data_IF_122570291851
#
_entry.id   IF_122570291851
#
_cell.length_a   1.000
_cell.length_b   1.000
_cell.length_c   1.000
_cell.angle_alpha   90.00
_cell.angle_beta   90.00
_cell.angle_gamma   90.00
#
_symmetry.space_group_name_H-M   'P 1'
#
loop_
_entity.id
_entity.type
_entity.pdbx_description
1 polymer ?
#
# COMPACT_ATOMS: atom_id res chain seq x y z
N UNK A 1 -33.35 55.64 10.21
CA UNK A 1 -33.88 54.12 10.00
C UNK A 1 -32.44 53.20 10.15
N UNK A 2 -32.35 52.88 10.90
CA UNK A 2 -31.16 51.97 11.28
C UNK A 2 -31.68 50.75 10.35
N UNK A 3 -30.68 50.15 9.90
CA UNK A 3 -31.10 48.62 9.29
C UNK A 3 -29.72 47.80 9.86
N UNK A 4 -30.62 46.97 10.65
CA UNK A 4 -29.44 45.65 11.30
C UNK A 4 -30.24 44.59 10.80
N UNK A 5 -29.13 43.91 9.63
CA UNK A 5 -28.97 42.92 8.76
C UNK A 5 -28.01 42.15 9.72
N UNK A 6 -28.09 41.26 10.35
CA UNK A 6 -27.35 40.23 11.65
C UNK A 6 -26.64 39.42 10.67
N UNK A 7 -25.32 39.94 10.10
CA UNK A 7 -24.83 39.20 9.03
C UNK A 7 -24.22 37.75 10.11
N UNK A 8 -24.72 36.78 9.86
CA UNK A 8 -23.85 35.37 10.73
C UNK A 8 -22.95 34.72 10.23
N UNK A 9 -22.19 35.15 10.14
CA UNK A 9 -20.71 34.21 9.33
C UNK A 9 -21.07 32.93 10.06
N UNK A 10 -21.35 31.73 9.67
CA UNK A 10 -20.98 30.47 9.14
C UNK A 10 -19.83 30.68 8.71
N UNK A 11 -19.06 30.15 9.83
CA UNK A 11 -17.56 29.43 9.68
C UNK A 11 -17.61 28.47 9.45
N UNK A 12 -17.75 28.15 8.06
CA UNK A 12 -17.50 26.38 7.76
C UNK A 12 -16.34 26.51 8.01
N UNK A 13 -15.67 25.42 8.89
CA UNK A 13 -14.80 24.66 8.91
C UNK A 13 -14.43 23.96 7.74
N UNK A 14 -13.84 23.71 7.06
CA UNK A 14 -13.73 23.27 5.51
C UNK A 14 -12.93 22.03 6.20
N UNK A 15 -13.34 20.53 5.75
CA UNK A 15 -12.94 19.71 6.24
C UNK A 15 -11.82 19.35 5.05
N UNK A 16 -10.56 18.72 5.98
CA UNK A 16 -9.49 18.51 5.32
C UNK A 16 -10.01 18.19 3.46
N UNK A 17 -9.24 19.09 2.55
CA UNK A 17 -9.21 18.45 1.29
C UNK A 17 -8.80 16.91 1.08
N UNK A 18 -9.28 15.92 1.26
CA UNK A 18 -9.52 14.61 0.45
C UNK A 18 -8.64 15.24 -0.59
N UNK A 19 -7.12 14.93 -1.07
CA UNK A 19 -6.73 15.22 -2.21
C UNK A 19 -7.07 13.74 -3.06
N UNK A 20 -8.13 13.70 -3.65
CA UNK A 20 -8.15 12.53 -4.26
C UNK A 20 -7.23 12.48 -5.53
N UNK A 21 -6.09 11.84 -5.18
CA UNK A 21 -5.17 11.54 -6.39
C UNK A 21 -6.32 10.90 -7.23
N UNK A 22 -5.96 11.38 -8.81
CA UNK A 22 -7.00 10.39 -9.71
C UNK A 22 -6.17 9.19 -9.53
N UNK A 23 -7.48 7.90 -9.04
CA UNK A 23 -7.57 6.93 -9.67
C UNK A 23 -7.82 6.69 -10.96
N UNK A 24 -6.80 7.32 -11.59
CA UNK A 24 -6.62 6.64 -13.10
C UNK A 24 -6.94 5.13 -12.63
N UNK A 25 -8.14 4.23 -13.98
CA UNK A 25 -8.19 3.23 -13.22
C UNK A 25 -7.32 2.28 -13.94
N UNK A 26 -6.37 1.82 -12.86
CA UNK A 26 -4.89 1.10 -12.84
C UNK A 26 -5.57 -0.18 -13.68
N UNK A 27 -4.98 -0.55 -14.54
CA UNK A 27 -5.49 -1.94 -15.00
C UNK A 27 -4.18 -2.56 -15.34
N UNK A 28 -4.16 -3.79 -14.06
CA UNK A 28 -2.56 -4.29 -14.27
C UNK A 28 -2.43 -5.25 -16.17
N UNK A 29 -3.65 -5.47 -16.42
CA UNK A 29 -3.72 -5.70 -17.79
C UNK A 29 -3.19 -5.00 -18.46
N UNK A 30 -3.43 -3.80 -18.80
CA UNK A 30 -3.17 -2.77 -19.86
C UNK A 30 -2.11 -2.16 -19.98
N UNK A 31 -1.45 -1.65 -18.66
CA UNK A 31 -0.07 -1.84 -18.00
C UNK A 31 0.67 -3.11 -18.95
N UNK A 32 0.69 -4.10 -18.38
CA UNK A 32 1.02 -5.36 -18.78
C UNK A 32 1.54 -5.42 -20.17
N UNK A 33 0.44 -5.28 -21.02
CA UNK A 33 0.45 -5.34 -22.75
C UNK A 33 1.67 -3.87 -23.12
N UNK A 34 1.09 -2.96 -22.68
CA UNK A 34 1.85 -1.70 -23.30
C UNK A 34 3.61 -2.00 -22.84
N UNK A 35 3.88 -2.53 -21.48
CA UNK A 35 5.17 -3.17 -21.08
C UNK A 35 5.75 -4.00 -22.63
N UNK A 36 5.48 -5.28 -22.94
CA UNK A 36 5.37 -5.98 -23.46
C UNK A 36 5.83 -5.74 -25.33
N UNK A 37 4.69 -4.64 -25.21
CA UNK A 37 5.14 -3.39 -26.72
C UNK A 37 6.24 -3.35 -26.67
N UNK A 38 6.67 -2.58 -25.24
CA UNK A 38 7.83 -1.68 -25.43
C UNK A 38 9.15 -2.13 -25.63
N UNK A 39 9.55 -3.61 -24.62
CA UNK A 39 10.42 -4.56 -24.86
C UNK A 39 10.87 -4.90 -26.23
N UNK A 40 9.29 -5.49 -26.85
CA UNK A 40 9.37 -5.88 -28.04
C UNK A 40 10.44 -4.61 -29.38
N UNK A 41 9.82 -3.37 -29.25
CA UNK A 41 10.60 -2.38 -29.86
C UNK A 41 11.86 -1.96 -29.74
N UNK A 42 12.53 -2.31 -28.60
CA UNK A 42 13.58 -2.18 -27.82
C UNK A 42 14.81 -2.82 -27.71
N UNK A 43 14.20 -4.29 -28.67
CA UNK A 43 15.16 -5.26 -27.89
C UNK A 43 15.51 -6.00 -27.11
N UNK A 44 14.82 -5.47 -25.97
CA UNK A 44 15.37 -5.95 -25.08
C UNK A 44 15.23 -7.19 -24.23
N UNK A 45 13.41 -7.95 -24.88
CA UNK A 45 13.25 -8.98 -25.08
C UNK A 45 14.01 -10.14 -25.19
N UNK A 46 14.89 -10.21 -26.53
CA UNK A 46 15.85 -11.00 -27.31
C UNK A 46 17.00 -11.00 -25.89
N UNK A 47 17.18 -10.18 -25.04
CA UNK A 47 18.46 -10.05 -24.18
C UNK A 47 17.88 -11.17 -22.76
N UNK A 48 16.79 -11.16 -22.24
CA UNK A 48 16.06 -11.66 -21.73
C UNK A 48 16.11 -13.23 -21.54
N UNK A 49 15.64 -13.17 -23.03
CA UNK A 49 15.21 -14.98 -23.81
C UNK A 49 16.81 -15.48 -24.11
N UNK A 50 18.45 -14.73 -24.60
CA UNK A 50 19.23 -15.21 -24.29
C UNK A 50 19.86 -15.71 -22.87
N UNK A 51 18.83 -15.12 -22.02
CA UNK A 51 19.69 -15.50 -20.42
C UNK A 51 19.34 -17.32 -20.45
N UNK A 52 18.08 -17.74 -21.07
CA UNK A 52 18.04 -18.98 -20.79
C UNK A 52 18.60 -20.22 -21.53
N UNK A 53 19.68 -21.15 -21.03
CA UNK A 53 20.42 -21.93 -21.20
C UNK A 53 19.56 -23.28 -21.45
N UNK A 54 18.94 -23.36 -22.74
CA UNK A 54 17.82 -24.94 -22.48
C UNK A 54 19.26 -25.88 -22.34
N UNK A 55 20.09 -26.09 -22.14
CA UNK A 55 21.06 -27.53 -21.73
C UNK A 55 21.77 -27.17 -20.41
N UNK A 56 21.44 -26.26 -19.95
CA UNK A 56 21.39 -26.44 -18.14
C UNK A 56 20.22 -26.32 -17.34
N UNK A 57 19.84 -26.81 -17.06
CA UNK A 57 18.18 -27.11 -16.08
C UNK A 57 18.21 -26.08 -14.42
N UNK A 58 19.49 -25.75 -14.53
CA UNK A 58 20.02 -24.22 -13.42
C UNK A 58 19.59 -23.22 -13.88
N UNK A 59 19.97 -23.05 -15.45
CA UNK A 59 19.78 -21.37 -15.65
C UNK A 59 18.21 -21.21 -15.46
N UNK A 60 17.10 -22.63 -16.05
CA UNK A 60 15.73 -22.83 -16.47
C UNK A 60 15.02 -22.12 -14.56
N UNK A 61 15.55 -23.09 -14.08
CA UNK A 61 15.04 -23.03 -12.74
C UNK A 61 15.65 -22.20 -11.66
N UNK A 62 16.83 -21.11 -12.31
CA UNK A 62 17.04 -19.61 -11.71
C UNK A 62 16.31 -18.18 -12.97
N UNK A 63 15.77 -18.74 -13.71
CA UNK A 63 15.03 -17.20 -14.47
C UNK A 63 14.14 -17.02 -13.47
N UNK A 64 14.29 -15.81 -13.81
CA UNK A 64 13.97 -14.85 -13.01
C UNK A 64 13.58 -14.84 -11.85
N UNK A 65 14.24 -15.74 -11.40
CA UNK A 65 14.19 -15.78 -9.55
C UNK A 65 14.84 -14.37 -8.98
N UNK A 66 15.53 -13.42 -9.37
CA UNK A 66 16.03 -12.53 -9.00
C UNK A 66 14.72 -11.51 -8.77
N UNK A 67 14.42 -11.44 -9.74
CA UNK A 67 12.57 -10.59 -9.67
C UNK A 67 11.65 -10.75 -9.08
N UNK A 68 11.69 -12.06 -9.02
CA UNK A 68 10.36 -12.69 -8.08
C UNK A 68 11.15 -12.26 -6.40
N UNK A 69 12.43 -12.51 -6.08
CA UNK A 69 13.00 -12.63 -4.23
C UNK A 69 12.73 -11.16 -4.24
N UNK A 70 12.83 -10.11 -5.50
CA UNK A 70 12.86 -8.64 -4.79
C UNK A 70 11.17 -8.09 -4.43
N UNK A 71 9.89 -8.83 -5.56
CA UNK A 71 8.57 -8.78 -5.29
C UNK A 71 8.52 -8.95 -3.62
N UNK A 72 8.94 -10.45 -3.67
CA UNK A 72 8.77 -10.89 -2.61
C UNK A 72 9.16 -10.39 -0.94
N UNK A 73 10.60 -9.58 -0.78
CA UNK A 73 11.54 -8.66 -0.23
C UNK A 73 10.64 -7.18 0.02
N UNK A 74 9.90 -6.86 -1.04
CA UNK A 74 9.11 -5.43 -1.23
C UNK A 74 7.75 -5.73 -0.67
N UNK A 75 6.91 -6.67 -0.64
CA UNK A 75 6.27 -7.11 -0.13
C UNK A 75 6.01 -7.49 1.60
N UNK A 76 7.38 -8.19 2.09
CA UNK A 76 7.40 -7.95 3.77
C UNK A 76 8.09 -6.85 4.24
N UNK A 77 8.23 -5.84 3.51
CA UNK A 77 8.47 -4.92 4.11
C UNK A 77 6.74 -4.20 3.93
N UNK A 78 5.79 -4.14 3.23
CA UNK A 78 4.88 -3.78 3.26
C UNK A 78 4.09 -4.12 4.53
N UNK A 79 3.84 -5.40 4.57
CA UNK A 79 3.27 -5.81 5.53
C UNK A 79 4.11 -5.84 6.84
N UNK A 80 5.04 -5.44 7.18
CA UNK A 80 5.83 -5.46 8.57
C UNK A 80 5.51 -3.43 8.78
N UNK A 81 5.46 -3.20 7.91
CA UNK A 81 5.71 -1.41 8.15
C UNK A 81 4.31 -1.21 8.49
N UNK A 82 3.21 -1.89 8.27
CA UNK A 82 2.26 -1.63 8.60
C UNK A 82 1.43 -1.33 9.98
N UNK A 83 1.73 -0.16 10.96
CA UNK A 83 1.77 -0.45 12.32
C UNK A 83 0.29 -0.30 12.44
N UNK A 84 -0.23 -1.43 12.44
CA UNK A 84 -2.39 -1.58 12.80
C UNK A 84 -2.17 -0.57 14.29
N UNK A 85 -1.18 -1.21 15.40
CA UNK A 85 -1.42 -0.36 16.82
C UNK A 85 -1.81 0.98 16.94
N UNK A 86 -0.70 1.65 15.63
CA UNK A 86 -0.87 3.37 16.09
C UNK A 86 -2.52 3.60 15.59
N UNK A 87 -2.90 2.96 14.28
CA UNK A 87 -4.10 3.37 14.24
C UNK A 87 -5.55 3.35 15.06
N UNK A 88 -5.04 1.97 15.95
CA UNK A 88 -6.09 1.41 16.66
C UNK A 88 -5.99 2.97 17.75
N UNK A 89 -4.80 2.73 18.51
CA UNK A 89 -4.75 3.69 19.44
C UNK A 89 -5.01 5.09 19.50
N UNK A 90 -4.83 5.67 18.18
CA UNK A 90 -5.64 7.05 17.89
C UNK A 90 -6.94 6.81 17.88
N UNK A 91 -7.95 5.84 17.21
CA UNK A 91 -9.12 5.52 17.56
C UNK A 91 -9.66 5.55 19.06
N UNK A 92 -8.82 5.22 20.06
CA UNK A 92 -9.33 5.25 21.80
C UNK A 92 -8.90 6.49 22.08
N UNK A 93 -7.84 7.29 21.70
CA UNK A 93 -8.15 8.37 21.89
C UNK A 93 -8.94 9.21 21.45
N UNK A 94 -9.59 9.65 20.13
CA UNK A 94 -10.59 9.86 19.75
C UNK A 94 -12.10 9.88 21.13
N UNK A 95 -12.03 7.95 21.05
CA UNK A 95 -13.03 7.97 22.20
C UNK A 95 -13.18 8.00 23.76
N UNK A 96 -11.78 8.55 24.31
CA UNK A 96 -11.54 9.42 25.20
C UNK A 96 -11.94 10.98 25.16
N UNK A 97 -11.80 11.33 23.94
CA UNK A 97 -11.94 13.04 23.88
C UNK A 97 -12.99 13.00 23.76
N UNK A 98 -14.19 12.20 22.88
CA UNK A 98 -15.54 12.52 22.74
C UNK A 98 -16.65 12.23 24.38
N UNK A 99 -15.58 11.44 24.83
CA UNK A 99 -16.35 11.30 26.69
C UNK A 99 -16.25 12.45 27.30
N UNK A 100 -14.51 13.05 27.38
CA UNK A 100 -14.51 14.19 28.39
C UNK A 100 -15.57 15.33 27.31
N UNK A 101 -15.39 15.33 26.09
CA UNK A 101 -16.72 16.84 26.08
C UNK A 101 -17.87 16.48 25.54
N UNK A 102 -18.47 14.73 25.94
CA UNK A 102 -19.68 14.58 26.44
C UNK A 102 -20.12 15.04 27.52
N UNK A 103 -19.24 14.84 28.56
CA UNK A 103 -19.35 14.99 30.30
C UNK A 103 -19.05 16.64 30.53
N UNK A 104 -18.89 17.28 29.60
CA UNK A 104 -18.63 18.98 30.09
C UNK A 104 -19.76 19.28 29.99
N UNK A 105 -20.74 20.16 30.67
CA UNK A 105 -22.29 20.32 30.94
C UNK A 105 -22.19 21.89 31.43
N UNK A 106 -22.60 22.87 30.08
CA UNK A 106 -23.02 24.15 30.28
C UNK A 106 -23.65 24.82 31.15
N UNK A 107 -24.69 23.57 31.65
CA UNK A 107 -25.87 24.44 32.58
C UNK A 107 -25.24 23.96 33.96
N UNK A 108 -24.86 23.28 34.27
CA UNK A 108 -23.84 23.19 35.82
C UNK A 108 -23.44 24.47 36.02
N UNK A 109 -22.98 25.08 35.06
CA UNK A 109 -22.12 26.70 34.79
C UNK A 109 -23.36 27.45 34.97
N UNK A 110 -24.64 27.22 34.74
CA UNK A 110 -25.68 28.23 34.29
C UNK A 110 -26.63 28.16 35.47
N UNK A 111 -26.78 26.73 36.45
CA UNK A 111 -27.75 26.42 37.78
C UNK A 111 -27.12 27.71 38.25
N UNK A 112 -26.55 27.76 38.57
CA UNK A 112 -25.31 28.59 39.77
C UNK A 112 -26.22 30.23 40.18
N UNK A 113 -26.47 30.95 39.42
CA UNK A 113 -26.95 32.30 38.73
C UNK A 113 -27.81 32.50 40.39
N UNK A 114 -28.87 31.54 39.92
CA UNK A 114 -29.88 31.60 40.92
C UNK A 114 -29.75 31.50 42.51
N UNK A 115 -28.58 31.33 43.14
CA UNK A 115 -28.53 30.52 45.07
C UNK A 115 -27.82 31.58 45.40
N UNK A 116 -27.42 32.93 45.02
CA UNK A 116 -26.36 33.82 45.61
C UNK A 116 -26.59 34.72 46.55
N UNK A 117 -27.85 34.17 46.81
CA UNK A 117 -28.43 34.49 48.43
C UNK A 117 -28.28 33.89 49.42
N UNK A 118 -28.29 32.71 49.78
CA UNK A 118 -28.08 31.93 51.16
C UNK A 118 -27.12 31.04 52.09
N UNK A 119 -25.84 30.73 50.96
CA UNK A 119 -25.25 30.43 52.17
C UNK A 119 -23.58 30.35 51.64
N UNK A 120 -22.95 31.22 51.69
CA UNK A 120 -21.69 31.76 51.56
C UNK A 120 -20.52 30.63 52.03
N UNK A 121 -20.50 29.62 52.47
CA UNK A 121 -20.12 28.67 53.19
C UNK A 121 -19.65 27.78 52.23
N UNK A 122 -20.84 26.92 51.40
CA UNK A 122 -21.13 26.10 50.65
C UNK A 122 -20.35 26.59 48.87
N UNK A 123 -20.80 26.99 48.61
CA UNK A 123 -20.53 28.03 46.73
C UNK A 123 -19.59 28.10 46.53
N UNK A 124 -18.61 28.43 47.34
CA UNK A 124 -17.10 28.43 47.34
C UNK A 124 -16.45 27.44 46.91
N UNK A 125 -16.61 25.91 47.45
CA UNK A 125 -16.50 24.68 47.81
C UNK A 125 -16.57 24.35 46.46
N UNK A 126 -18.51 24.65 46.09
CA UNK A 126 -18.75 23.95 44.69
C UNK A 126 -18.13 24.60 43.87
N UNK A 127 -18.13 26.03 43.73
CA UNK A 127 -16.89 26.14 42.48
C UNK A 127 -15.48 25.99 42.58
N UNK A 128 -15.07 25.51 43.84
CA UNK A 128 -13.66 25.11 43.33
C UNK A 128 -13.30 23.89 43.07
N UNK A 129 -14.74 23.20 43.33
CA UNK A 129 -14.83 21.91 42.58
C UNK A 129 -15.06 21.61 41.22
N UNK A 130 -16.09 22.59 40.96
CA UNK A 130 -16.07 22.66 39.23
C UNK A 130 -14.87 23.50 38.39
N UNK A 131 -14.28 24.32 38.95
CA UNK A 131 -13.31 24.75 38.42
C UNK A 131 -12.14 23.29 38.42
N UNK A 132 -11.75 22.77 39.18
CA UNK A 132 -11.09 22.08 39.85
C UNK A 132 -11.48 20.69 38.39
N UNK A 133 -12.59 20.15 38.78
CA UNK A 133 -13.01 19.33 37.27
C UNK A 133 -12.52 19.87 35.98
N UNK A 134 -12.86 21.14 35.23
CA UNK A 134 -12.70 21.70 34.08
C UNK A 134 -11.27 22.15 34.04
N UNK A 135 -10.62 21.97 34.66
CA UNK A 135 -9.32 22.39 34.80
C UNK A 135 -8.33 21.00 34.70
N UNK A 136 -8.71 20.06 35.11
CA UNK A 136 -8.70 18.59 34.85
C UNK A 136 -8.75 17.85 33.82
N UNK A 137 -10.01 18.39 33.34
CA UNK A 137 -10.33 18.10 31.84
C UNK A 137 -9.76 18.70 30.62
N UNK A 138 -9.23 19.95 30.99
CA UNK A 138 -8.66 20.56 30.18
C UNK A 138 -7.17 20.57 29.95
N UNK A 139 -6.62 19.68 31.03
CA UNK A 139 -5.47 18.90 31.40
C UNK A 139 -5.56 17.52 30.31
N UNK A 140 -6.66 17.14 30.67
CA UNK A 140 -6.31 15.62 29.76
C UNK A 140 -6.89 16.11 28.29
N UNK A 141 -7.43 16.88 27.70
CA UNK A 141 -7.81 17.31 26.45
C UNK A 141 -6.38 17.49 25.99
N UNK A 142 -5.62 18.59 26.37
CA UNK A 142 -4.05 18.78 25.39
C UNK A 142 -3.26 18.00 26.05
N UNK A 143 -3.01 16.88 26.56
CA UNK A 143 -2.42 15.30 26.41
C UNK A 143 -2.64 14.71 25.41
N UNK A 144 -4.21 14.60 25.37
CA UNK A 144 -4.88 13.73 24.22
C UNK A 144 -4.31 14.33 22.82
N UNK A 145 -5.02 16.02 22.73
CA UNK A 145 -4.31 16.84 21.58
C UNK A 145 -2.80 16.79 20.92
N UNK A 146 -1.85 16.69 22.37
CA UNK A 146 -0.50 16.43 22.05
C UNK A 146 0.12 15.18 21.52
N UNK A 147 -0.93 14.13 21.84
CA UNK A 147 -0.70 12.54 21.59
C UNK A 147 -1.11 12.42 19.98
N UNK A 148 -2.39 13.02 19.76
CA UNK A 148 -2.48 13.22 18.38
C UNK A 148 -1.65 13.62 17.49
N UNK A 149 -1.33 14.87 17.92
CA UNK A 149 -0.41 15.46 16.48
C UNK A 149 0.89 14.69 16.74
N UNK A 150 1.04 13.71 17.40
CA UNK A 150 2.34 12.89 17.47
C UNK A 150 1.81 11.69 16.17
N UNK A 151 1.21 11.37 16.40
CA UNK A 151 0.01 10.58 15.51
C UNK A 151 -0.26 11.15 14.00
N UNK A 152 -0.44 11.73 14.07
CA UNK A 152 -0.39 12.47 12.56
C UNK A 152 1.13 12.53 11.90
N UNK A 153 2.09 13.22 12.67
CA UNK A 153 3.42 12.79 11.71
C UNK A 153 3.76 11.30 11.29
N UNK A 154 3.29 10.10 12.14
CA UNK A 154 3.65 8.89 11.79
C UNK A 154 3.08 8.39 10.96
N UNK A 155 1.70 9.07 11.17
CA UNK A 155 0.78 8.64 9.92
C UNK A 155 1.45 9.19 8.75
N UNK A 156 1.62 10.73 8.54
CA UNK A 156 2.59 11.36 7.39
C UNK A 156 3.64 10.46 6.56
N UNK A 157 4.26 10.07 7.78
CA UNK A 157 5.71 9.13 7.06
C UNK A 157 5.09 8.11 6.87
N UNK A 158 4.30 7.34 7.15
CA UNK A 158 3.76 6.29 7.06
C UNK A 158 3.24 6.40 5.64
N UNK A 159 2.50 6.98 5.49
CA UNK A 159 1.75 7.35 4.03
C UNK A 159 3.38 8.15 3.28
N UNK A 160 4.13 8.58 3.29
CA UNK A 160 5.02 8.69 2.22
C UNK A 160 6.03 6.95 2.36
N UNK A 161 6.23 6.51 2.73
CA UNK A 161 6.65 5.35 2.92
C UNK A 161 5.65 4.15 1.94
N UNK A 162 4.61 4.33 2.47
CA UNK A 162 3.44 3.96 1.25
C UNK A 162 3.76 4.27 0.00
N UNK A 163 3.77 5.41 -0.24
CA UNK A 163 4.10 5.96 -1.54
C UNK A 163 5.44 5.57 -2.68
N UNK A 164 6.56 5.60 -1.42
CA UNK A 164 7.72 4.82 -1.92
C UNK A 164 7.39 3.64 -2.30
N UNK A 165 7.24 2.79 -1.62
CA UNK A 165 6.65 1.42 -1.38
C UNK A 165 5.69 1.47 -3.15
N UNK A 166 4.89 1.85 -3.17
CA UNK A 166 4.21 1.25 -4.31
C UNK A 166 4.55 1.71 -5.48
N UNK A 167 5.48 2.66 -5.76
CA UNK A 167 6.31 3.64 -7.26
C UNK A 167 7.69 1.79 -6.91
N UNK A 168 8.42 1.39 -6.09
CA UNK A 168 9.46 0.18 -6.23
C UNK A 168 8.29 -1.07 -6.32
N UNK A 169 7.03 -1.47 -6.18
CA UNK A 169 6.39 -2.22 -6.53
C UNK A 169 6.05 -2.31 -7.64
N UNK A 170 5.86 -1.07 -8.24
CA UNK A 170 5.33 -1.06 -9.82
C UNK A 170 6.79 -0.98 -10.64
N UNK A 171 7.90 -0.72 -10.14
CA UNK A 171 9.17 -1.26 -11.05
C UNK A 171 9.63 -2.26 -10.66
N UNK A 172 9.38 -3.28 -9.91
CA UNK A 172 9.61 -4.91 -9.34
C UNK A 172 8.52 -5.29 -10.57
N UNK A 173 6.89 -5.05 -10.94
CA UNK A 173 6.38 -5.52 -11.70
C UNK A 173 6.82 -5.44 -13.22
N UNK A 174 7.15 -4.64 -13.51
CA UNK A 174 7.66 -4.21 -14.98
C UNK A 174 8.65 -5.77 -14.95
N UNK A 175 10.18 -5.02 -14.12
CA UNK A 175 10.74 -6.12 -14.33
C UNK A 175 10.25 -7.73 -14.58
N UNK A 176 9.71 -8.29 -13.26
CA UNK A 176 8.64 -9.58 -13.45
C UNK A 176 8.04 -9.61 -15.03
N UNK A 177 7.18 -8.66 -15.38
CA UNK A 177 6.74 -8.50 -16.43
C UNK A 177 7.84 -8.98 -18.14
N UNK A 178 8.61 -8.43 -17.69
CA UNK A 178 9.95 -9.04 -18.65
C UNK A 178 10.58 -10.23 -18.87
N UNK A 179 10.92 -10.69 -17.71
CA UNK A 179 10.94 -12.12 -17.14
C UNK A 179 9.91 -12.73 -18.04
N UNK A 180 8.43 -12.07 -17.60
CA UNK A 180 7.36 -13.99 -18.21
C UNK A 180 6.95 -13.55 -19.44
N UNK A 181 7.20 -12.70 -19.91
CA UNK A 181 7.96 -12.63 -21.27
C UNK A 181 8.42 -12.82 -22.25
N UNK A 182 9.88 -12.82 -21.95
CA UNK A 182 11.11 -13.38 -22.37
C UNK A 182 10.37 -14.71 -22.26
N UNK A 183 10.27 -15.41 -20.68
CA UNK A 183 10.03 -17.14 -20.90
C UNK A 183 9.07 -17.35 -21.83
N UNK A 184 7.72 -17.08 -21.98
CA UNK A 184 6.92 -16.84 -23.03
C UNK A 184 7.38 -17.31 -24.43
N UNK A 185 7.92 -16.48 -24.57
CA UNK A 185 8.72 -16.57 -26.20
C UNK A 185 9.82 -17.38 -25.94
N UNK A 186 10.61 -17.71 -25.12
CA UNK A 186 11.58 -18.78 -24.93
C UNK A 186 11.05 -20.26 -25.25
N UNK A 187 10.01 -20.54 -24.45
CA UNK A 187 8.90 -21.51 -24.77
C UNK A 187 8.68 -21.66 -26.43
N UNK A 188 8.34 -20.69 -27.12
CA UNK A 188 7.76 -20.84 -28.11
C UNK A 188 8.70 -21.35 -29.33
N UNK A 189 9.95 -20.42 -28.91
CA UNK A 189 11.11 -20.78 -29.83
C UNK A 189 12.14 -22.16 -29.55
N UNK A 190 11.75 -22.29 -28.27
CA UNK A 190 12.39 -24.11 -28.38
C UNK A 190 11.27 -24.99 -28.76
N UNK A 191 10.00 -24.73 -28.60
CA UNK A 191 8.75 -25.42 -29.21
C UNK A 191 9.34 -25.90 -30.72
N UNK A 192 9.86 -24.43 -31.74
CA UNK A 192 10.15 -24.37 -32.94
C UNK A 192 10.83 -25.14 -33.09
N UNK A 193 12.11 -25.30 -32.46
CA UNK A 193 13.35 -26.04 -32.20
C UNK A 193 13.54 -27.17 -32.31
N UNK A 194 12.26 -27.80 -31.28
CA UNK A 194 11.92 -29.64 -30.94
C UNK A 194 11.39 -29.66 -32.55
N UNK A 195 10.17 -28.94 -32.80
CA UNK A 195 9.82 -29.26 -34.23
C UNK A 195 10.28 -29.56 -35.35
N UNK A 196 11.48 -28.79 -35.58
CA UNK A 196 12.64 -29.33 -36.38
C UNK A 196 13.46 -30.26 -36.61
N UNK A 197 13.73 -30.57 -35.04
CA UNK A 197 14.43 -31.31 -34.76
C UNK A 197 13.56 -32.85 -35.02
N UNK A 198 12.34 -33.33 -34.83
CA UNK A 198 11.48 -33.87 -34.96
C UNK A 198 11.31 -34.51 -36.23
N UNK A 199 11.49 -33.23 -37.13
CA UNK A 199 11.31 -33.35 -38.88
C UNK A 199 12.97 -34.20 -39.19
N UNK A 200 13.81 -33.75 -38.94
CA UNK A 200 14.64 -34.02 -39.00
C UNK A 200 14.92 -35.46 -38.37
N UNK A 201 14.80 -36.04 -37.16
CA UNK A 201 14.85 -37.44 -37.01
C UNK A 201 14.07 -38.50 -37.52
N UNK A 202 12.33 -38.02 -38.13
CA UNK A 202 11.47 -38.55 -39.08
C UNK A 202 12.34 -38.85 -40.39
N UNK A 203 13.59 -38.18 -40.96
CA UNK A 203 14.23 -38.54 -42.57
C UNK A 203 15.57 -39.42 -41.98
N UNK A 204 16.68 -38.93 -40.83
CA UNK A 204 17.50 -39.77 -40.50
C UNK A 204 18.06 -40.98 -39.89
N UNK A 205 17.00 -41.42 -38.71
CA UNK A 205 16.74 -42.65 -37.67
C UNK A 205 17.78 -42.28 -36.84
N UNK A 206 18.35 -41.61 -36.27
CA UNK A 206 19.61 -41.14 -35.66
C UNK A 206 18.74 -41.52 -34.09
N UNK A 207 19.81 -42.26 -33.42
CA UNK A 207 19.22 -42.19 -31.91
C UNK A 207 19.73 -41.50 -31.26
N UNK A 208 20.86 -40.46 -31.07
CA UNK A 208 21.22 -39.39 -30.31
C UNK A 208 20.29 -38.01 -30.87
N UNK A 209 20.02 -37.99 -31.77
CA UNK A 209 19.17 -37.33 -31.72
C UNK A 209 17.51 -37.26 -31.36
N UNK A 210 16.68 -38.42 -31.36
CA UNK A 210 16.05 -38.94 -30.17
C UNK A 210 16.13 -38.52 -28.69
N UNK A 211 17.67 -38.90 -28.53
CA UNK A 211 17.46 -38.55 -27.09
C UNK A 211 17.92 -36.91 -26.94
N UNK A 212 18.47 -36.28 -27.91
CA UNK A 212 18.74 -34.56 -27.76
C UNK A 212 17.26 -34.26 -27.72
N UNK A 213 16.38 -34.79 -28.53
CA UNK A 213 14.83 -34.30 -28.18
C UNK A 213 14.28 -34.24 -27.18
N UNK A 214 14.26 -35.77 -26.53
CA UNK A 214 14.02 -36.04 -25.12
C UNK A 214 14.39 -34.59 -24.27
N UNK A 215 15.56 -34.39 -24.29
CA UNK A 215 16.13 -33.21 -23.11
C UNK A 215 15.65 -31.87 -23.33
N UNK A 216 15.12 -31.49 -24.32
CA UNK A 216 14.70 -30.61 -24.90
C UNK A 216 13.50 -30.57 -24.61
N UNK A 217 12.40 -31.41 -24.58
CA UNK A 217 11.28 -31.55 -24.08
C UNK A 217 11.37 -30.99 -22.55
N UNK A 218 12.21 -32.10 -22.23
CA UNK A 218 12.35 -32.03 -20.19
C UNK A 218 12.20 -30.71 -20.11
N UNK A 219 13.33 -29.85 -20.75
CA UNK A 219 13.39 -28.38 -20.77
C UNK A 219 12.04 -27.81 -21.36
N UNK A 220 11.22 -27.44 -21.59
CA UNK A 220 10.86 -27.49 -22.26
C UNK A 220 9.22 -27.23 -21.55
N UNK A 221 9.31 -28.25 -20.73
CA UNK A 221 8.18 -28.70 -19.54
C UNK A 221 8.46 -27.63 -18.16
N UNK A 222 10.17 -27.50 -18.14
CA UNK A 222 10.57 -26.91 -16.92
C UNK A 222 10.08 -25.53 -16.77
N UNK A 223 10.86 -25.40 -18.38
CA UNK A 223 10.53 -23.68 -18.76
C UNK A 223 8.86 -23.37 -18.61
N UNK A 224 8.11 -24.08 -19.05
CA UNK A 224 6.59 -23.78 -18.93
C UNK A 224 6.06 -23.28 -17.22
N UNK A 225 6.72 -24.79 -16.58
CA UNK A 225 6.28 -24.66 -15.61
C UNK A 225 6.95 -22.87 -14.30
N UNK A 226 7.66 -22.95 -15.02
CA UNK A 226 8.79 -21.49 -14.24
C UNK A 226 8.14 -20.26 -14.48
N UNK A 227 7.78 -20.12 -15.85
CA UNK A 227 6.73 -18.50 -16.22
C UNK A 227 5.82 -18.95 -16.19
#
# INVERSE_FOLDING_TARGET
>A
MINLQNKTEQTQVAAPATTQTPQENFSLAECRQGYIDDFEKTGELEKYTAKIEVFDPNSIVKFGSEAAEEVSKSADVVLNGMNMDQINNSGKMLEALDKIMGSFDFDEIKEDKGLFGKLFGNAKKKLEKLLNKYNTMGDEIDKIYTQLKVYEGEIEKANRNLDQMFNSNLEYYHELVKYIAAGEQGCKELHEYIEQKEQELATSNNVDLQFEISNLRQAENMLEQRV
#
